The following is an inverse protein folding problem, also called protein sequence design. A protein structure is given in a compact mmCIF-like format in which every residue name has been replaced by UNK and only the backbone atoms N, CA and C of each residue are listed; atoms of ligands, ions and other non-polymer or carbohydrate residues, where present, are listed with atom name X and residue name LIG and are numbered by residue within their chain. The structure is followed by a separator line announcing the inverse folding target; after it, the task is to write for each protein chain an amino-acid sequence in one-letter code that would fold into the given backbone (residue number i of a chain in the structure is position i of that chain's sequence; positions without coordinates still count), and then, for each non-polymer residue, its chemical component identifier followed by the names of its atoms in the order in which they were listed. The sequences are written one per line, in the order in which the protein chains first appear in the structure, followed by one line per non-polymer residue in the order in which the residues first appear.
data_IF_283331205450
#
_entry.id   IF_283331205450
#
_cell.length_a   1.000
_cell.length_b   1.000
_cell.length_c   1.000
_cell.angle_alpha   90.00
_cell.angle_beta   90.00
_cell.angle_gamma   90.00
#
_symmetry.space_group_name_H-M   'P 1'
#
loop_
_entity.id
_entity.type
_entity.pdbx_description
1 polymer ?
#
# COMPACT_ATOMS: atom_id res chain seq x y z
N UNK A 1 12.08 -9.34 -26.31
CA UNK A 1 12.46 -9.52 -24.56
C UNK A 1 11.98 -7.78 -23.96
N UNK A 2 11.47 -7.69 -23.10
CA UNK A 2 10.41 -6.58 -22.80
C UNK A 2 11.85 -5.45 -22.26
N UNK A 3 11.46 -4.69 -22.59
CA UNK A 3 12.73 -3.01 -22.75
C UNK A 3 12.99 -2.70 -21.20
N UNK A 4 13.95 -2.96 -20.37
CA UNK A 4 14.36 -2.91 -19.13
C UNK A 4 14.20 -1.14 -18.69
N UNK A 5 14.53 -0.48 -19.67
CA UNK A 5 13.68 0.81 -18.87
C UNK A 5 12.10 0.67 -18.50
N UNK A 6 11.48 0.46 -19.76
CA UNK A 6 9.89 0.36 -19.64
C UNK A 6 9.73 -0.75 -17.62
N UNK A 7 10.08 -1.51 -17.84
CA UNK A 7 9.87 -2.46 -16.37
C UNK A 7 9.99 -0.96 -15.30
N UNK A 8 11.19 -0.54 -15.33
CA UNK A 8 12.01 0.07 -14.22
C UNK A 8 11.13 1.32 -14.28
N UNK A 9 10.19 1.85 -15.14
CA UNK A 9 9.29 3.02 -14.82
C UNK A 9 8.34 2.64 -14.39
N UNK A 10 7.80 1.55 -15.27
CA UNK A 10 6.31 0.66 -14.16
C UNK A 10 6.07 0.76 -13.01
N UNK A 11 7.40 -0.22 -12.41
CA UNK A 11 7.39 -0.48 -10.87
C UNK A 11 7.45 0.93 -9.95
N UNK A 12 8.86 1.84 -10.55
CA UNK A 12 8.49 2.97 -9.92
C UNK A 12 7.21 4.00 -9.95
N UNK A 13 6.81 3.76 -11.17
CA UNK A 13 5.29 5.10 -11.15
C UNK A 13 4.11 4.15 -10.15
N UNK A 14 4.00 3.12 -10.29
CA UNK A 14 3.22 2.17 -9.12
C UNK A 14 3.57 2.62 -8.00
N UNK A 15 5.23 2.42 -7.45
CA UNK A 15 5.60 1.99 -6.05
C UNK A 15 5.19 3.78 -5.39
N UNK A 16 5.89 4.66 -6.14
CA UNK A 16 5.06 5.71 -6.28
C UNK A 16 4.11 6.40 -5.78
N UNK A 17 2.89 5.73 -6.50
CA UNK A 17 1.39 5.80 -5.78
C UNK A 17 1.13 5.77 -4.62
N UNK A 18 1.45 4.67 -4.57
CA UNK A 18 1.46 3.93 -3.17
C UNK A 18 2.04 4.39 -1.80
N UNK A 19 3.14 5.02 -2.01
CA UNK A 19 4.11 6.01 -0.96
C UNK A 19 3.36 7.30 -0.95
N UNK A 20 2.40 7.49 -1.93
CA UNK A 20 1.77 9.31 -2.08
C UNK A 20 0.09 8.87 -1.45
N UNK A 21 0.10 7.36 -1.51
CA UNK A 21 -1.23 7.19 -1.20
C UNK A 21 -1.06 6.98 0.80
N UNK A 22 0.26 6.60 1.50
CA UNK A 22 0.10 6.00 2.23
C UNK A 22 1.19 7.67 3.44
N UNK A 23 1.26 8.24 2.61
CA UNK A 23 2.38 9.32 2.90
C UNK A 23 1.19 10.15 4.00
N UNK A 24 0.25 10.33 3.54
CA UNK A 24 -1.56 10.73 4.40
C UNK A 24 -1.68 10.55 5.65
N UNK A 25 -0.98 9.14 6.06
CA UNK A 25 -1.30 8.35 7.00
C UNK A 25 -0.53 8.10 7.99
N UNK A 26 0.87 9.54 7.67
CA UNK A 26 2.62 9.10 8.86
C UNK A 26 1.95 10.84 9.50
N UNK A 27 2.56 11.13 10.49
CA UNK A 27 2.49 11.45 11.77
C UNK A 27 3.49 13.03 10.61
N UNK A 28 2.52 14.44 10.84
CA UNK A 28 2.75 15.69 9.99
C UNK A 28 3.96 15.94 10.22
N UNK A 29 5.26 15.68 11.39
CA UNK A 29 6.10 15.86 11.98
C UNK A 29 7.23 15.32 11.01
N UNK A 30 6.97 13.87 10.20
CA UNK A 30 7.45 13.29 9.25
C UNK A 30 7.41 13.62 8.06
N UNK A 31 6.22 13.55 7.52
CA UNK A 31 5.73 14.05 6.24
C UNK A 31 7.07 15.15 5.80
N UNK A 32 7.18 16.04 6.20
CA UNK A 32 8.04 17.36 5.67
C UNK A 32 9.42 16.55 4.78
N UNK A 33 10.06 15.94 6.09
CA UNK A 33 11.37 14.94 5.63
C UNK A 33 10.90 14.04 4.43
N UNK A 34 9.87 12.91 4.51
CA UNK A 34 9.49 12.08 3.30
C UNK A 34 9.34 13.07 2.27
N UNK A 35 8.54 14.31 2.43
CA UNK A 35 8.38 15.10 0.76
C UNK A 35 9.46 15.39 0.22
N UNK A 36 10.59 15.90 1.23
CA UNK A 36 12.13 15.94 0.47
C UNK A 36 12.79 15.20 -0.34
N UNK A 37 12.57 13.70 0.15
CA UNK A 37 13.08 12.18 -0.13
C UNK A 37 12.36 12.25 -1.49
N UNK A 38 10.48 11.98 -1.64
CA UNK A 38 10.07 12.01 -2.89
C UNK A 38 10.43 13.41 -3.84
N UNK A 39 10.63 14.31 -3.16
CA UNK A 39 11.49 15.39 -4.40
C UNK A 39 12.71 14.85 -5.20
N UNK A 40 13.20 14.18 -4.49
CA UNK A 40 15.49 13.90 -4.89
C UNK A 40 14.72 12.19 -5.29
N UNK A 41 13.93 11.77 -4.89
CA UNK A 41 13.28 10.19 -5.52
C UNK A 41 12.86 10.48 -7.37
N UNK A 42 11.88 11.89 -7.17
CA UNK A 42 11.50 11.97 -8.54
C UNK A 42 12.00 12.63 -9.03
N UNK A 43 13.09 13.41 -9.07
CA UNK A 43 14.50 13.62 -9.73
C UNK A 43 14.97 12.89 -10.76
N UNK A 44 15.19 13.14 -12.28
CA UNK A 44 15.78 12.21 -13.71
C UNK A 44 16.71 11.95 -12.69
N UNK A 45 16.40 9.78 -13.49
CA UNK A 45 17.69 9.70 -13.63
C UNK A 45 17.83 9.07 -14.95
N UNK A 46 18.98 9.18 -15.32
CA UNK A 46 19.12 9.18 -16.91
C UNK A 46 19.70 7.07 -17.34
N UNK A 47 20.26 6.73 -16.58
CA UNK A 47 20.70 5.15 -16.67
C UNK A 47 20.04 4.23 -15.67
N UNK A 48 20.00 3.07 -16.42
CA UNK A 48 19.13 2.12 -15.82
C UNK A 48 19.87 1.48 -14.31
N UNK A 49 20.78 1.96 -14.13
CA UNK A 49 21.64 1.27 -13.16
C UNK A 49 20.77 2.53 -11.75
N UNK A 50 20.84 3.67 -12.18
CA UNK A 50 20.53 4.83 -11.44
C UNK A 50 18.56 4.78 -10.86
N UNK A 51 18.17 4.24 -12.34
CA UNK A 51 16.87 3.98 -11.72
C UNK A 51 16.07 3.00 -11.06
N UNK A 52 17.16 1.68 -11.19
CA UNK A 52 17.45 0.53 -10.04
C UNK A 52 17.23 1.21 -8.80
N UNK A 53 18.47 1.76 -8.59
CA UNK A 53 18.79 2.38 -7.17
C UNK A 53 17.45 3.23 -6.74
N UNK A 54 16.70 3.59 -7.79
CA UNK A 54 15.81 4.81 -7.13
C UNK A 54 14.63 3.83 -6.51
N UNK A 55 14.09 2.73 -7.38
CA UNK A 55 13.29 2.03 -7.28
C UNK A 55 13.30 1.04 -5.98
N UNK A 56 14.64 0.79 -5.51
CA UNK A 56 15.20 -0.03 -4.17
C UNK A 56 14.79 0.98 -3.41
N UNK A 57 14.75 2.03 -3.35
CA UNK A 57 14.91 3.70 -2.00
C UNK A 57 13.54 3.66 -1.94
N UNK A 58 12.69 3.76 -3.35
CA UNK A 58 10.76 3.94 -3.11
C UNK A 58 10.45 2.59 -2.54
N UNK A 59 11.02 1.46 -2.80
CA UNK A 59 10.37 -0.22 -2.17
C UNK A 59 10.84 0.18 -0.54
N UNK A 60 11.97 0.28 -0.46
CA UNK A 60 12.11 0.17 1.37
C UNK A 60 11.32 1.49 1.62
N UNK A 61 11.43 2.48 1.11
CA UNK A 61 10.36 3.38 1.85
C UNK A 61 8.54 2.92 2.00
N UNK A 62 8.59 2.10 0.44
CA UNK A 62 7.07 1.76 1.01
C UNK A 62 6.63 0.99 1.91
N UNK A 63 7.79 0.10 2.52
CA UNK A 63 8.25 -1.23 3.27
C UNK A 63 8.13 -0.36 4.53
N UNK A 64 9.17 0.75 5.04
CA UNK A 64 8.67 1.28 6.17
C UNK A 64 7.49 2.57 6.70
N UNK A 65 6.77 2.54 5.39
CA UNK A 65 5.59 3.33 5.36
C UNK A 65 4.26 2.02 6.18
N UNK A 66 4.49 1.03 5.73
CA UNK A 66 3.45 -0.38 5.98
C UNK A 66 3.78 -0.93 7.07
N UNK A 67 5.21 -0.82 7.71
CA UNK A 67 5.25 -1.25 8.88
C UNK A 67 4.99 0.07 9.71
N UNK A 68 4.44 1.00 9.76
CA UNK A 68 4.58 2.56 10.53
C UNK A 68 5.71 2.95 11.07
N UNK A 69 6.57 2.75 10.95
CA UNK A 69 8.00 2.96 11.62
C UNK A 69 9.00 3.40 10.82
N UNK A 70 9.00 5.02 10.45
CA UNK A 70 10.41 5.49 10.04
C UNK A 70 11.31 5.54 10.35
N UNK A 71 12.48 4.79 9.34
CA UNK A 71 13.27 4.10 9.83
C UNK A 71 14.47 5.48 9.08
N UNK A 72 16.07 4.82 9.25
CA UNK A 72 16.99 5.31 8.00
C UNK A 72 16.82 4.60 6.93
N UNK A 73 17.37 5.82 6.16
CA UNK A 73 17.61 7.07 6.23
C UNK A 73 16.24 8.04 6.03
N UNK A 74 15.25 7.98 6.18
CA UNK A 74 13.91 8.50 5.80
C UNK A 74 13.92 9.49 7.03
N UNK A 75 14.77 8.72 8.24
CA UNK A 75 14.38 10.06 9.61
C UNK A 75 15.31 11.13 9.64
N UNK A 76 15.76 11.84 8.32
CA UNK A 76 16.44 12.60 8.25
C UNK A 76 16.06 13.00 6.27
N UNK A 77 17.12 14.78 6.57
CA UNK A 77 16.70 15.10 5.57
C UNK A 77 17.61 14.15 4.39
N UNK A 78 17.08 14.70 2.89
CA UNK A 78 18.24 13.45 2.05
C UNK A 78 19.45 14.00 1.76
N UNK A 79 20.70 13.37 1.52
CA UNK A 79 22.32 13.92 1.72
C UNK A 79 21.84 15.08 0.42
N UNK A 80 22.83 15.92 -0.16
CA UNK A 80 22.80 16.67 -1.70
C UNK A 80 23.54 15.73 -2.60
N UNK A 81 23.61 16.22 -3.67
CA UNK A 81 24.16 15.12 -4.77
C UNK A 81 22.88 13.49 -5.44
N UNK A 82 24.32 12.68 -6.04
CA UNK A 82 23.88 11.63 -5.97
C UNK A 82 23.58 9.94 -4.96
N UNK A 83 22.06 9.82 -5.36
CA UNK A 83 22.09 8.78 -4.66
C UNK A 83 23.20 7.26 -4.22
N UNK A 84 23.18 7.61 -2.38
CA UNK A 84 24.30 6.47 -2.27
C UNK A 84 23.05 4.89 -2.75
N UNK A 85 24.15 4.12 -2.67
CA UNK A 85 23.77 2.63 -2.43
C UNK A 85 23.01 2.31 -1.11
N UNK A 86 21.65 1.70 -1.06
CA UNK A 86 21.31 1.97 0.12
C UNK A 86 21.73 0.60 0.79
N UNK A 87 22.49 -0.52 0.35
CA UNK A 87 23.44 -1.14 1.38
C UNK A 87 24.30 -0.66 2.33
N UNK A 88 24.73 0.12 1.69
CA UNK A 88 25.76 1.30 2.59
C UNK A 88 25.20 2.12 3.43
N UNK A 89 23.71 2.78 3.25
CA UNK A 89 23.29 3.10 4.23
C UNK A 89 22.23 2.69 5.23
N UNK A 90 21.99 1.61 5.21
CA UNK A 90 21.12 0.90 6.42
C UNK A 90 21.55 -0.01 6.68
N UNK A 91 21.41 -0.66 8.20
CA UNK A 91 21.75 -1.93 8.83
C UNK A 91 21.51 -2.87 7.61
N UNK A 92 23.25 -3.87 7.13
CA UNK A 92 23.00 -5.55 6.18
C UNK A 92 21.69 -6.29 6.89
N UNK A 93 21.54 -6.41 8.26
CA UNK A 93 20.31 -7.05 8.62
C UNK A 93 19.22 -6.86 8.18
N UNK A 94 18.95 -5.55 8.37
CA UNK A 94 17.63 -4.87 7.34
C UNK A 94 17.67 -4.67 6.00
N UNK A 95 18.69 -4.54 5.62
CA UNK A 95 18.91 -4.55 3.99
C UNK A 95 18.33 -6.13 3.59
N UNK A 96 18.79 -7.37 4.28
CA UNK A 96 18.70 -8.61 3.64
C UNK A 96 17.06 -9.22 3.93
N UNK A 97 16.92 -8.73 5.02
CA UNK A 97 15.16 -8.96 5.36
C UNK A 97 14.54 -8.78 4.15
N UNK A 98 14.55 -7.48 3.77
CA UNK A 98 13.51 -6.38 2.87
C UNK A 98 13.61 -7.28 1.72
N UNK A 99 15.26 -7.23 0.75
CA UNK A 99 15.68 -8.41 -0.10
C UNK A 99 15.00 -9.89 -0.48
N UNK A 100 14.61 -10.49 0.83
CA UNK A 100 14.25 -11.09 0.85
C UNK A 100 12.70 -11.16 0.95
N UNK A 101 12.06 -10.46 1.38
CA UNK A 101 10.13 -10.59 1.48
C UNK A 101 9.82 -10.05 0.18
N UNK A 102 10.69 -9.86 -0.75
CA UNK A 102 10.38 -9.52 -2.45
C UNK A 102 10.17 -11.31 -3.45
N UNK A 103 10.47 -12.23 -2.19
CA UNK A 103 10.26 -13.44 -2.97
C UNK A 103 9.31 -14.47 -2.60
N UNK A 104 8.66 -14.26 -1.05
CA UNK A 104 7.80 -15.01 -0.59
C UNK A 104 6.32 -14.92 -0.79
N UNK A 105 6.17 -13.49 -1.65
CA UNK A 105 4.27 -12.95 -2.21
C UNK A 105 3.91 -14.31 -3.56
N UNK A 106 4.51 -14.88 -3.67
CA UNK A 106 3.89 -15.97 -4.74
C UNK A 106 3.20 -17.32 -4.64
N UNK A 107 3.31 -17.90 -4.05
CA UNK A 107 2.82 -19.32 -3.21
C UNK A 107 1.73 -19.31 -2.82
N UNK A 108 0.61 -18.29 -2.22
CA UNK A 108 -0.21 -18.85 -1.62
C UNK A 108 -1.85 -17.96 -1.59
N UNK A 109 -2.42 -17.73 -2.58
CA UNK A 109 -3.70 -17.25 -3.15
C UNK A 109 -4.17 -17.98 -4.30
N UNK A 110 -4.57 -19.15 -4.00
CA UNK A 110 -5.19 -20.44 -5.32
C UNK A 110 -6.16 -21.09 -4.64
N UNK A 111 -6.50 -20.97 -3.47
CA UNK A 111 -7.66 -22.06 -2.81
C UNK A 111 -9.04 -21.32 -2.30
N UNK A 112 -10.11 -21.06 -3.10
CA UNK A 112 -11.29 -21.94 -3.03
C UNK A 112 -12.21 -21.63 -2.34
N UNK A 113 -13.44 -20.78 -3.02
CA UNK A 113 -14.97 -20.34 -2.40
C UNK A 113 -15.43 -20.92 -3.10
N UNK A 114 -16.10 -22.67 -2.72
CA UNK A 114 -17.36 -23.14 -3.55
C UNK A 114 -18.43 -22.65 -2.26
N UNK A 115 -19.38 -21.99 -3.18
CA UNK A 115 -20.34 -22.03 -2.61
C UNK A 115 -21.48 -22.89 -2.87
N UNK A 116 -21.47 -23.70 -1.83
CA UNK A 116 -23.02 -24.65 -2.35
C UNK A 116 -24.36 -24.21 -1.99
N UNK A 117 -25.42 -23.99 -2.53
CA UNK A 117 -26.49 -23.39 -2.50
C UNK A 117 -27.19 -24.46 -1.30
N UNK A 118 -27.47 -24.53 -0.33
CA UNK A 118 -28.76 -25.00 0.41
C UNK A 118 -29.63 -24.43 1.31
N UNK A 119 -30.81 -24.44 0.70
CA UNK A 119 -32.21 -23.33 1.47
C UNK A 119 -31.95 -24.48 2.45
N UNK A 120 -32.31 -24.15 4.15
CA UNK A 120 -33.42 -24.75 4.99
C UNK A 120 -33.46 -23.29 5.81
N UNK A 121 -35.45 -23.42 5.64
CA UNK A 121 -36.23 -22.30 6.96
C UNK A 121 -35.90 -22.92 8.29
N UNK A 122 -35.94 -22.03 8.93
CA UNK A 122 -35.96 -22.00 9.96
C UNK A 122 -36.46 -20.35 11.38
N UNK A 123 -37.61 -20.29 11.53
CA UNK A 123 -37.47 -19.15 12.32
C UNK A 123 -37.05 -19.24 14.07
N UNK A 124 -36.37 -18.63 14.53
CA UNK A 124 -36.85 -18.29 15.87
C UNK A 124 -36.41 -16.81 16.18
N UNK A 125 -37.54 -16.21 16.55
CA UNK A 125 -37.48 -14.70 17.35
C UNK A 125 -36.63 -14.60 18.35
N UNK A 126 -35.77 -13.30 18.10
CA UNK A 126 -35.30 -12.40 19.27
C UNK A 126 -35.81 -10.91 18.65
N UNK A 127 -36.01 -10.50 19.19
CA UNK A 127 -36.40 -8.94 19.35
C UNK A 127 -35.13 -7.72 18.67
N UNK A 128 -35.23 -7.28 17.04
CA UNK A 128 -34.71 -6.60 16.95
C UNK A 128 -35.57 -5.24 16.58
N UNK A 129 -34.81 -4.43 16.54
CA UNK A 129 -35.09 -3.15 17.09
C UNK A 129 -35.43 -2.52 15.61
N UNK A 130 -36.47 -2.02 15.24
CA UNK A 130 -37.26 -1.56 13.88
C UNK A 130 -36.09 -0.47 12.84
N UNK A 131 -35.16 -1.00 12.26
CA UNK A 131 -34.42 -0.50 11.11
C UNK A 131 -35.26 -0.21 10.19
N UNK A 132 -36.05 0.89 10.14
CA UNK A 132 -36.37 1.72 8.21
C UNK A 132 -35.75 1.51 7.36
N UNK A 133 -34.65 0.80 7.24
CA UNK A 133 -33.97 0.60 6.40
C UNK A 133 -33.95 -0.07 5.39
N UNK A 134 -33.97 -0.47 4.01
CA UNK A 134 -33.92 -1.40 3.34
C UNK A 134 -32.92 -2.19 3.57
N UNK A 135 -33.16 -3.77 3.34
CA UNK A 135 -32.50 -4.67 3.93
C UNK A 135 -31.87 -4.76 2.13
N UNK A 136 -30.96 -4.05 1.84
CA UNK A 136 -30.54 -4.57 0.46
C UNK A 136 -29.22 -5.57 0.74
N UNK A 137 -29.42 -6.14 -0.53
CA UNK A 137 -27.98 -7.10 -0.75
C UNK A 137 -27.20 -6.92 -0.89
N UNK A 138 -25.94 -7.29 0.20
CA UNK A 138 -24.50 -6.66 0.13
C UNK A 138 -23.84 -6.11 -1.33
N UNK A 139 -24.29 -7.08 -2.44
CA UNK A 139 -24.30 -6.49 -4.01
C UNK A 139 -24.62 -5.54 -4.16
N UNK A 140 -25.61 -5.23 -3.86
CA UNK A 140 -26.57 -4.08 -4.25
C UNK A 140 -26.20 -2.70 -3.63
N UNK A 141 -25.76 -3.04 -2.47
CA UNK A 141 -24.54 -1.63 -1.35
C UNK A 141 -24.28 -0.41 -2.60
N UNK A 142 -23.42 -0.79 -4.11
CA UNK A 142 -22.75 0.43 -4.68
C UNK A 142 -23.99 0.93 -5.72
N UNK A 143 -24.97 0.64 -6.08
CA UNK A 143 -26.00 1.10 -6.98
C UNK A 143 -26.75 2.10 -6.00
N UNK A 144 -27.06 1.89 -4.52
CA UNK A 144 -27.80 2.91 -3.93
C UNK A 144 -26.75 3.92 -3.35
N UNK A 145 -25.51 4.39 -3.70
CA UNK A 145 -24.57 5.02 -2.71
C UNK A 145 -24.95 6.57 -3.48
N UNK A 146 -25.07 7.63 -2.35
CA UNK A 146 -25.01 8.93 -3.27
C UNK A 146 -24.17 9.03 -4.05
N UNK A 147 -24.24 9.40 -5.36
CA UNK A 147 -23.05 10.20 -6.77
C UNK A 147 -23.06 11.15 -6.07
N UNK A 148 -21.88 11.51 -5.77
CA UNK A 148 -21.68 13.06 -5.50
C UNK A 148 -21.84 14.18 -6.73
N UNK A 149 -22.16 15.22 -6.96
CA UNK A 149 -22.16 15.76 -9.13
C UNK A 149 -20.55 16.33 -8.30
N UNK A 150 -19.96 16.94 -7.77
CA UNK A 150 -18.75 17.23 -7.78
C UNK A 150 -17.75 16.68 -6.30
N UNK A 151 -16.30 16.93 -6.51
CA UNK A 151 -15.35 16.05 -5.61
C UNK A 151 -15.38 14.27 -5.37
N UNK A 152 -14.36 14.05 -4.50
CA UNK A 152 -14.16 12.92 -4.17
C UNK A 152 -14.79 12.08 -3.05
N UNK A 153 -15.42 10.78 -2.89
CA UNK A 153 -16.01 9.92 -1.83
C UNK A 153 -14.59 8.97 -1.38
N UNK A 154 -14.93 8.02 -0.30
CA UNK A 154 -14.02 7.37 -0.15
C UNK A 154 -14.78 6.36 0.94
N UNK A 155 -14.12 4.82 0.43
CA UNK A 155 -14.95 3.74 0.93
C UNK A 155 -13.82 3.14 2.65
N UNK A 156 -14.20 3.10 3.83
CA UNK A 156 -12.94 2.65 4.40
C UNK A 156 -14.29 1.46 5.61
N UNK A 157 -13.36 0.09 5.54
CA UNK A 157 -13.60 -0.70 5.99
C UNK A 157 -12.68 -0.85 7.43
N UNK A 158 -13.19 -1.34 8.78
CA UNK A 158 -12.60 -1.66 9.66
C UNK A 158 -12.50 -3.10 9.95
N UNK A 159 -11.64 -3.83 10.41
CA UNK A 159 -11.79 -5.19 10.86
C UNK A 159 -10.96 -5.46 11.96
N UNK A 160 -11.26 -6.48 12.96
CA UNK A 160 -10.42 -6.37 13.88
C UNK A 160 -10.67 -8.04 14.15
N UNK A 161 -9.10 -8.66 14.64
CA UNK A 161 -8.50 -9.51 14.61
C UNK A 161 -8.93 -10.55 16.13
N UNK A 162 -9.52 -9.87 16.73
CA UNK A 162 -9.77 -10.32 18.50
C UNK A 162 -10.30 -11.79 18.12
N UNK A 163 -9.06 -12.65 17.92
CA UNK A 163 -9.47 -13.53 18.38
C UNK A 163 -9.99 -14.38 20.24
N UNK A 164 -10.75 -15.19 20.37
CA UNK A 164 -11.36 -15.05 21.72
C UNK A 164 -10.22 -16.41 22.71
#
# INVERSE_FOLDING_TARGET
MPNPYKILREAFEFNVLLVRALLHLVQQAERHTLALWMKKLTTQCDTPEEMSLRNEYVWYLLVMLQSGAIGTPFNKPPPGGRLQDLASVIPRNVYKEIMEMSLDSNEKSDEQIQLEAEDDENEEQSKEQKCTGVCLDPAEFFDWQPKPNDGSFCYACVFSNYDC
#
